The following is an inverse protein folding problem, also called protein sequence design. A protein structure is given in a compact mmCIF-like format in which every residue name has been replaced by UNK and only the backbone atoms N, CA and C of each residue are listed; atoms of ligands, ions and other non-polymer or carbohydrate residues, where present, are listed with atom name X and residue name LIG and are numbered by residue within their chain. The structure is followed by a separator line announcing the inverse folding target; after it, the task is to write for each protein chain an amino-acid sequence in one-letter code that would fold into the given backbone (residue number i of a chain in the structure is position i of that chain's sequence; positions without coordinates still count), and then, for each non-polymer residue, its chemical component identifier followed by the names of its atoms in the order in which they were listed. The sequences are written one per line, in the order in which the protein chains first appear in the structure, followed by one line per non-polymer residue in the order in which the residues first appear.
data_IF_728971628840
#
_entry.id   IF_728971628840
#
_cell.length_a   1.000
_cell.length_b   1.000
_cell.length_c   1.000
_cell.angle_alpha   90.00
_cell.angle_beta   90.00
_cell.angle_gamma   90.00
#
_symmetry.space_group_name_H-M   'P 1'
#
loop_
_entity.id
_entity.type
_entity.pdbx_description
1 polymer ?
#
# COMPACT_ATOMS: atom_id res chain seq x y z
N UNK A 1 -16.87 -1.48 9.13
CA UNK A 1 -16.13 -0.92 8.67
C UNK A 1 -15.40 0.76 8.19
N UNK A 2 -14.43 0.76 8.97
CA UNK A 2 -14.26 2.44 8.51
C UNK A 2 -13.30 2.37 7.24
N UNK A 3 -13.63 3.42 6.31
CA UNK A 3 -12.67 3.55 5.46
C UNK A 3 -12.38 5.11 5.14
N UNK A 4 -11.24 5.76 4.84
CA UNK A 4 -11.19 7.01 4.88
C UNK A 4 -10.28 7.42 3.36
N UNK A 5 -10.00 8.06 2.77
CA UNK A 5 -9.72 8.69 2.00
C UNK A 5 -8.22 9.85 2.10
N UNK A 6 -6.66 8.98 2.01
CA UNK A 6 -5.52 10.12 2.41
C UNK A 6 -5.76 11.25 1.86
N UNK A 7 -5.34 12.54 2.47
CA UNK A 7 -5.00 13.20 1.48
C UNK A 7 -4.77 13.54 0.18
N UNK A 8 -5.00 14.62 -1.00
CA UNK A 8 -4.53 14.45 -1.95
C UNK A 8 -5.30 13.38 -2.79
N UNK A 9 -5.79 12.44 -2.19
CA UNK A 9 -6.84 11.30 -2.76
C UNK A 9 -8.41 11.32 -2.51
N UNK A 10 -8.93 10.61 -3.66
CA UNK A 10 -10.42 10.85 -3.77
C UNK A 10 -11.23 12.00 -3.21
N UNK A 11 -11.97 11.90 -2.52
CA UNK A 11 -12.63 13.25 -2.03
C UNK A 11 -12.37 13.85 -0.98
N UNK A 12 -10.75 13.74 -0.09
CA UNK A 12 -10.06 14.26 0.23
C UNK A 12 -9.54 15.40 0.21
N UNK A 13 -9.30 16.44 1.06
CA UNK A 13 -8.95 18.07 0.70
C UNK A 13 -7.85 17.82 -0.38
N UNK A 14 -6.91 18.53 -1.02
CA UNK A 14 -5.97 18.74 -1.67
C UNK A 14 -4.91 19.57 -1.44
N UNK A 15 -4.45 19.56 0.15
CA UNK A 15 -3.13 20.07 0.10
C UNK A 15 -1.85 20.18 -0.47
N UNK A 16 -1.13 20.74 -0.35
CA UNK A 16 0.54 21.16 -1.28
C UNK A 16 1.27 20.82 -0.24
N UNK A 17 1.14 20.35 0.80
CA UNK A 17 1.86 19.84 1.42
C UNK A 17 1.95 18.63 2.59
N UNK A 18 3.22 18.27 3.62
CA UNK A 18 2.67 16.94 4.19
C UNK A 18 2.76 15.38 3.34
N UNK A 19 3.08 15.09 2.35
CA UNK A 19 3.46 14.23 1.63
C UNK A 19 4.32 13.21 2.34
N UNK A 20 4.41 12.98 3.46
CA UNK A 20 5.50 12.16 3.76
C UNK A 20 4.70 10.56 5.13
N UNK A 21 4.93 9.97 5.36
CA UNK A 21 4.32 8.65 6.13
C UNK A 21 4.65 9.26 7.77
N UNK A 22 5.00 10.31 8.07
CA UNK A 22 4.98 10.57 9.86
C UNK A 22 4.11 11.80 9.71
N UNK A 23 3.25 12.20 8.38
CA UNK A 23 2.49 13.24 8.31
C UNK A 23 1.25 12.13 8.08
N UNK A 24 1.05 11.33 7.40
CA UNK A 24 -0.09 10.03 6.83
C UNK A 24 -0.59 9.16 8.23
N UNK A 25 0.47 8.80 8.91
CA UNK A 25 0.65 8.45 10.42
C UNK A 25 -0.27 9.35 11.23
N UNK A 26 -0.09 10.41 11.40
CA UNK A 26 -0.55 11.55 11.91
C UNK A 26 -2.31 11.86 11.67
N UNK A 27 -2.30 11.76 10.84
CA UNK A 27 -3.81 11.79 9.88
C UNK A 27 -4.34 10.54 10.59
N UNK A 28 -3.56 9.31 10.81
CA UNK A 28 -4.22 8.03 11.24
C UNK A 28 -5.00 8.16 12.30
N UNK A 29 -4.10 8.82 13.25
CA UNK A 29 -3.95 8.93 14.66
C UNK A 29 -4.91 9.82 15.16
N UNK A 30 -5.08 10.42 14.13
CA UNK A 30 -6.80 12.08 14.14
C UNK A 30 -7.63 11.18 14.49
N UNK A 31 -7.81 10.33 12.85
CA UNK A 31 -9.12 9.78 12.90
C UNK A 31 -9.28 8.56 13.76
N UNK A 32 -8.10 7.92 14.16
CA UNK A 32 -8.21 7.06 15.67
C UNK A 32 -8.68 7.77 16.63
N UNK A 33 -7.99 8.69 17.22
CA UNK A 33 -8.86 9.93 18.74
C UNK A 33 -10.36 10.14 18.28
N UNK A 34 -10.50 10.30 16.82
CA UNK A 34 -11.41 11.64 16.43
C UNK A 34 -12.75 10.59 16.73
N UNK A 35 -12.41 9.60 16.71
CA UNK A 35 -13.87 8.35 16.47
C UNK A 35 -13.54 7.44 17.59
N UNK A 36 -12.97 8.01 18.18
CA UNK A 36 -12.28 6.69 19.69
C UNK A 36 -12.30 5.41 19.82
N UNK A 37 -11.70 5.48 18.76
CA UNK A 37 -11.34 3.48 18.11
C UNK A 37 -10.78 3.05 19.56
N UNK A 38 -11.24 1.73 19.67
CA UNK A 38 -10.59 0.81 20.73
C UNK A 38 -10.57 -0.35 20.14
N UNK A 39 -9.66 -1.56 20.15
CA UNK A 39 -9.48 -3.01 19.97
C UNK A 39 -9.52 -2.65 18.28
N UNK A 40 -9.33 -1.81 17.54
CA UNK A 40 -9.42 -1.13 15.85
C UNK A 40 -8.57 -2.57 15.56
N UNK A 41 -8.71 -2.86 14.25
CA UNK A 41 -7.75 -3.88 13.23
C UNK A 41 -7.63 -2.73 11.83
N UNK A 42 -6.39 -2.31 11.78
CA UNK A 42 -5.75 -1.77 10.97
C UNK A 42 -5.52 -2.74 9.39
N UNK A 43 -6.00 -2.53 8.27
CA UNK A 43 -5.42 -2.57 7.23
C UNK A 43 -5.57 -1.77 6.11
N UNK A 44 -4.08 -2.04 5.90
CA UNK A 44 -3.22 -1.17 4.97
C UNK A 44 -2.77 -2.56 3.65
N UNK A 45 -2.75 -1.56 2.56
CA UNK A 45 -3.16 -1.77 1.01
C UNK A 45 -1.89 -1.01 0.27
N UNK A 46 -1.11 -1.57 -0.47
CA UNK A 46 -0.35 -0.51 -1.11
C UNK A 46 0.40 0.33 -0.62
N UNK A 47 0.40 1.10 -0.59
CA UNK A 47 1.21 2.52 -0.58
C UNK A 47 0.71 3.00 1.87
N UNK A 48 -0.38 2.40 1.82
CA UNK A 48 -1.15 2.46 3.07
C UNK A 48 -0.62 1.42 3.84
N UNK A 49 -0.12 0.35 3.53
CA UNK A 49 0.53 -0.09 4.45
C UNK A 49 1.86 0.06 5.42
N UNK A 50 2.52 1.25 4.15
CA UNK A 50 3.68 2.15 5.19
C UNK A 50 3.13 2.93 6.56
N UNK A 51 1.49 3.22 6.39
CA UNK A 51 0.94 4.05 7.01
C UNK A 51 0.76 3.18 8.72
N UNK A 52 0.20 2.16 8.24
CA UNK A 52 0.09 1.14 9.39
C UNK A 52 1.60 1.02 10.16
N UNK A 53 2.13 0.32 9.26
CA UNK A 53 3.70 0.76 9.99
C UNK A 53 4.33 1.56 10.72
N UNK A 54 4.37 2.74 10.14
CA UNK A 54 4.77 3.91 10.95
C UNK A 54 3.34 4.62 11.86
N UNK A 55 2.42 4.07 12.15
CA UNK A 55 1.27 4.43 13.00
C UNK A 55 1.94 3.60 14.40
N UNK A 56 2.04 2.49 14.05
CA UNK A 56 2.10 1.49 15.30
C UNK A 56 3.75 1.82 15.93
N UNK A 57 4.53 2.15 14.97
CA UNK A 57 5.82 2.64 15.45
C UNK A 57 6.02 4.18 16.50
N UNK A 58 5.02 4.81 15.95
CA UNK A 58 5.41 6.52 16.28
C UNK A 58 4.23 6.63 17.55
N UNK A 59 2.87 5.72 17.44
CA UNK A 59 1.93 6.17 18.37
C UNK A 59 1.30 5.01 19.47
N UNK A 60 2.44 4.10 19.01
CA UNK A 60 2.22 2.77 19.68
C UNK A 60 1.00 1.80 19.05
N UNK A 61 0.61 0.59 19.75
CA UNK A 61 -0.50 -0.73 19.41
C UNK A 61 -1.69 0.16 20.04
N UNK A 62 -1.78 0.49 21.38
CA UNK A 62 -2.88 0.76 22.81
C UNK A 62 -4.03 0.48 21.91
N UNK A 63 -4.13 1.45 20.96
CA UNK A 63 -5.79 1.38 20.05
C UNK A 63 -5.65 -0.01 19.32
N UNK A 64 -5.15 -0.36 18.69
CA UNK A 64 -4.98 -1.41 17.60
C UNK A 64 -4.96 -3.42 17.84
N UNK A 65 -6.13 -4.14 17.95
CA UNK A 65 -5.88 -5.43 18.33
C UNK A 65 -4.86 -6.20 17.47
N UNK A 66 -4.85 -5.54 16.32
CA UNK A 66 -4.42 -6.35 15.19
C UNK A 66 -4.09 -5.82 13.53
N UNK A 67 -3.12 -5.98 13.06
CA UNK A 67 -2.32 -5.31 11.68
C UNK A 67 -2.66 -6.10 10.29
N UNK A 68 -2.95 -5.86 9.39
CA UNK A 68 -3.02 -6.45 8.25
C UNK A 68 -2.20 -5.53 6.74
N UNK A 69 -0.90 -6.13 6.51
CA UNK A 69 -0.35 -5.66 5.22
C UNK A 69 -0.54 -6.28 4.04
N UNK A 70 -1.65 -5.97 2.79
CA UNK A 70 -1.68 -6.51 1.65
C UNK A 70 -0.91 -5.53 0.49
N UNK A 71 -0.54 -6.41 -0.43
CA UNK A 71 0.79 -6.10 -1.61
C UNK A 71 1.78 -4.80 -0.65
N UNK A 72 2.37 -4.87 0.20
CA UNK A 72 2.94 -4.20 1.02
C UNK A 72 4.03 -3.70 0.41
N UNK A 73 5.02 -2.38 1.39
CA UNK A 73 5.97 -1.71 0.81
C UNK A 73 7.39 -2.38 1.49
N UNK A 74 7.04 -2.55 2.60
CA UNK A 74 8.04 -2.69 3.75
C UNK A 74 8.73 -4.02 3.11
N UNK A 75 10.09 -4.50 3.59
CA UNK A 75 10.85 -3.30 4.65
C UNK A 75 11.59 -1.74 4.31
N UNK A 76 11.73 -1.92 2.88
CA UNK A 76 12.27 -1.15 2.55
C UNK A 76 12.44 -0.91 0.53
N UNK A 77 11.76 0.00 -0.50
CA UNK A 77 11.91 -0.44 -1.54
C UNK A 77 13.32 0.39 -2.49
N UNK A 78 13.85 0.87 -1.67
CA UNK A 78 15.55 1.56 -2.04
C UNK A 78 16.46 0.42 -2.33
N UNK A 79 16.88 0.41 -3.51
CA UNK A 79 17.85 -0.21 -3.53
C UNK A 79 19.30 0.66 -3.24
N UNK A 80 19.77 -0.04 -2.59
CA UNK A 80 21.26 0.24 -1.88
C UNK A 80 22.53 -0.61 -1.84
N UNK A 81 23.44 -0.25 -1.16
CA UNK A 81 24.46 -0.81 -0.63
C UNK A 81 23.97 -1.65 0.25
N UNK A 82 23.22 -0.51 1.29
CA UNK A 82 22.59 -1.28 2.71
C UNK A 82 21.67 -2.14 2.43
N UNK A 83 20.86 -1.94 1.01
CA UNK A 83 19.54 -2.81 1.02
C UNK A 83 19.62 -3.67 -0.48
N UNK A 84 20.39 -4.35 -0.71
CA UNK A 84 20.52 -4.71 -1.69
C UNK A 84 19.52 -5.93 -2.83
N UNK A 85 18.24 -5.89 -1.52
CA UNK A 85 17.24 -6.33 -2.42
C UNK A 85 16.22 -5.40 -2.31
N UNK A 86 16.20 -3.97 -2.22
CA UNK A 86 15.45 -3.29 -2.34
C UNK A 86 14.80 -3.34 -4.16
N UNK A 87 13.71 -2.82 -4.40
CA UNK A 87 13.55 -3.08 -6.01
C UNK A 87 13.90 -2.35 -6.62
N UNK A 88 14.29 -1.27 -6.51
CA UNK A 88 14.70 -0.25 -7.34
C UNK A 88 15.72 0.85 -6.95
N UNK A 89 16.59 1.66 -7.73
CA UNK A 89 17.39 2.64 -7.37
C UNK A 89 16.33 3.76 -7.54
N UNK A 90 16.81 5.04 -6.61
CA UNK A 90 16.34 6.58 -6.46
C UNK A 90 15.73 6.96 -7.74
N UNK A 91 16.68 6.48 -8.91
CA UNK A 91 16.77 7.60 -10.44
C UNK A 91 15.15 6.58 -11.62
N UNK A 92 14.80 5.68 -10.94
CA UNK A 92 13.39 4.64 -10.98
C UNK A 92 12.28 5.69 -10.72
N UNK A 93 12.26 5.75 -9.51
CA UNK A 93 11.32 6.73 -8.49
C UNK A 93 11.16 8.15 -8.86
N UNK A 94 12.38 8.58 -9.07
CA UNK A 94 12.45 10.19 -9.84
C UNK A 94 12.03 10.09 -11.06
N UNK A 95 11.84 9.00 -12.42
CA UNK A 95 11.67 8.48 -13.03
C UNK A 95 9.56 8.72 -13.45
N UNK A 96 9.54 8.01 -12.54
CA UNK A 96 7.97 8.09 -11.72
C UNK A 96 7.43 9.42 -11.54
N UNK A 97 8.30 10.02 -11.01
CA UNK A 97 7.45 11.91 -10.63
C UNK A 97 7.80 12.37 -12.06
N UNK A 98 8.92 12.04 -12.98
CA UNK A 98 8.52 13.11 -14.24
C UNK A 98 7.65 12.53 -14.77
N UNK A 99 7.36 11.11 -14.77
CA UNK A 99 6.00 11.07 -16.13
C UNK A 99 4.84 11.50 -15.67
N UNK A 100 4.47 11.18 -14.47
CA UNK A 100 3.28 11.66 -13.48
C UNK A 100 3.36 13.46 -13.86
N UNK A 101 4.41 14.42 -13.64
CA UNK A 101 4.47 15.61 -14.39
C UNK A 101 4.26 15.81 -15.55
N UNK A 102 4.63 15.16 -16.48
CA UNK A 102 4.50 15.19 -17.94
C UNK A 102 2.82 15.38 -18.31
N UNK A 103 2.78 13.82 -17.89
CA UNK A 103 1.20 13.92 -18.13
C UNK A 103 0.30 12.90 -17.32
N UNK A 104 0.35 13.39 -16.16
CA UNK A 104 -0.73 12.25 -15.36
C UNK A 104 -2.00 11.49 -15.68
N UNK A 105 -2.54 11.92 -16.59
CA UNK A 105 -3.70 11.42 -17.06
C UNK A 105 -3.25 9.98 -18.04
N UNK A 106 -2.26 10.21 -18.60
CA UNK A 106 -1.83 9.19 -19.88
C UNK A 106 -1.15 8.38 -18.81
N UNK A 107 -0.81 9.06 -17.54
CA UNK A 107 0.10 8.02 -16.89
C UNK A 107 -0.82 6.80 -15.94
N UNK A 108 -1.85 7.40 -15.53
CA UNK A 108 -2.81 6.44 -15.01
C UNK A 108 -2.92 5.34 -15.74
N UNK A 109 -3.60 5.58 -17.12
CA UNK A 109 -3.88 4.65 -17.67
C UNK A 109 -2.77 3.64 -18.09
N UNK A 110 -1.14 3.54 -18.29
CA UNK A 110 -0.07 3.22 -18.11
C UNK A 110 0.14 2.63 -16.69
N UNK A 111 0.02 3.15 -15.61
CA UNK A 111 0.10 2.58 -14.21
C UNK A 111 -0.77 1.33 -14.39
N UNK A 112 -1.99 1.50 -14.81
CA UNK A 112 -3.45 0.18 -14.58
C UNK A 112 -3.09 -1.02 -15.81
N UNK A 113 -2.32 -0.77 -16.26
CA UNK A 113 -2.00 -2.28 -17.07
C UNK A 113 -0.87 -3.13 -15.83
N UNK A 114 -0.07 -2.70 -15.47
CA UNK A 114 0.68 -3.50 -14.24
C UNK A 114 -0.03 -3.12 -13.17
N UNK A 115 -0.73 -2.53 -12.43
CA UNK A 115 -1.30 -2.65 -11.51
C UNK A 115 -2.53 -3.86 -11.63
N UNK A 116 -3.08 -4.42 -12.40
CA UNK A 116 -4.40 -5.20 -12.83
C UNK A 116 -3.43 -6.34 -13.38
N UNK A 117 -2.60 -6.40 -14.20
CA UNK A 117 -1.69 -7.16 -14.83
C UNK A 117 -2.80 -7.43 -16.47
N UNK A 118 -3.37 -6.06 -16.83
CA UNK A 118 -4.56 -6.04 -18.03
C UNK A 118 -4.35 -7.21 -19.07
N UNK A 119 -3.42 -7.55 -19.31
CA UNK A 119 -3.06 -8.80 -19.95
C UNK A 119 -3.23 -9.80 -20.41
N UNK A 120 -3.14 -10.07 -18.46
CA UNK A 120 -3.93 -11.40 -18.66
C UNK A 120 -5.56 -11.62 -17.45
N UNK A 121 -6.08 -10.26 -17.01
CA UNK A 121 -6.99 -10.39 -15.99
C UNK A 121 -7.86 -9.48 -17.01
N UNK A 122 -8.33 -8.92 -17.74
CA UNK A 122 -9.16 -8.14 -18.30
C UNK A 122 -9.90 -8.62 -19.46
N UNK A 123 -11.40 -8.24 -19.01
CA UNK A 123 -12.30 -9.51 -18.88
C UNK A 123 -12.58 -10.96 -18.81
N UNK A 124 -11.79 -11.01 -17.69
CA UNK A 124 -11.89 -12.02 -17.05
C UNK A 124 -11.98 -12.03 -15.61
N UNK A 125 -10.99 -11.32 -14.65
CA UNK A 125 -10.76 -11.19 -13.69
C UNK A 125 -11.25 -9.04 -12.97
N UNK A 126 -11.19 -8.52 -14.08
CA UNK A 126 -11.66 -7.20 -14.12
C UNK A 126 -12.00 -6.48 -15.54
N UNK A 127 -13.48 -6.41 -15.52
CA UNK A 127 -13.54 -5.40 -16.24
C UNK A 127 -13.37 -3.66 -17.23
N UNK A 128 -13.75 -4.02 -18.35
CA UNK A 128 -13.21 -2.21 -19.06
C UNK A 128 -13.49 -1.38 -18.00
N UNK A 129 -14.89 -1.72 -17.57
CA UNK A 129 -15.92 -0.52 -16.47
C UNK A 129 -14.77 -0.47 -15.21
N UNK A 130 -14.74 -1.24 -14.85
CA UNK A 130 -14.09 -1.21 -13.48
C UNK A 130 -12.61 -0.88 -13.56
N UNK A 131 -11.99 -0.83 -14.26
CA UNK A 131 -10.27 -0.04 -15.13
C UNK A 131 -10.82 1.26 -15.15
N UNK A 132 -11.82 1.21 -16.11
CA UNK A 132 -12.13 2.51 -16.24
C UNK A 132 -12.60 3.65 -14.91
N UNK A 133 -13.40 3.48 -14.28
CA UNK A 133 -13.54 3.63 -12.72
C UNK A 133 -12.40 3.90 -12.02
N UNK A 134 -11.49 3.23 -11.48
CA UNK A 134 -10.06 3.20 -11.14
C UNK A 134 -10.09 4.43 -11.90
N UNK A 135 -9.61 4.41 -12.83
CA UNK A 135 -9.00 5.81 -13.82
C UNK A 135 -9.70 6.97 -13.39
N UNK A 136 -11.31 7.31 -13.57
CA UNK A 136 -11.43 8.32 -13.15
C UNK A 136 -11.71 8.51 -11.44
N UNK A 137 -10.90 7.86 -10.60
CA UNK A 137 -10.87 7.88 -9.02
C UNK A 137 -9.37 9.05 -9.15
N UNK A 138 -8.47 7.78 -9.85
CA UNK A 138 -7.14 8.38 -9.78
C UNK A 138 -6.81 10.11 -10.47
N UNK A 139 -7.85 10.25 -11.60
CA UNK A 139 -7.94 11.52 -11.92
C UNK A 139 -8.26 12.80 -11.64
N UNK A 140 -9.22 12.23 -10.64
CA UNK A 140 -10.19 12.76 -9.94
C UNK A 140 -8.48 13.68 -8.37
N UNK A 141 -7.92 12.90 -8.20
CA UNK A 141 -7.03 12.94 -7.16
C UNK A 141 -6.67 14.59 -7.40
N UNK A 142 -5.68 15.22 -5.84
CA UNK A 142 -5.13 16.64 -6.52
C UNK A 142 -3.71 16.09 -7.16
N UNK A 143 -3.54 17.25 -7.69
CA UNK A 143 -1.95 17.11 -9.50
C UNK A 143 -0.58 17.01 -8.69
N UNK A 144 -1.00 17.91 -7.18
CA UNK A 144 0.40 17.64 -6.27
C UNK A 144 0.61 16.14 -5.81
N UNK A 145 -0.07 16.11 -5.51
CA UNK A 145 -0.48 14.90 -4.54
C UNK A 145 -0.03 13.17 -5.46
N UNK A 146 -0.16 13.28 -6.92
CA UNK A 146 -0.04 12.26 -7.60
C UNK A 146 1.52 12.45 -8.12
N UNK A 147 1.67 14.06 -7.98
CA UNK A 147 3.33 14.03 -8.37
C UNK A 147 4.23 13.74 -7.57
N UNK A 148 4.20 13.72 -5.78
CA UNK A 148 4.75 13.79 -4.64
C UNK A 148 4.80 12.73 -4.02
N UNK A 149 3.47 11.40 -4.33
CA UNK A 149 3.56 10.19 -3.53
C UNK A 149 4.47 9.37 -4.21
N UNK A 150 5.01 9.77 -5.06
CA UNK A 150 5.64 8.35 -5.17
C UNK A 150 7.14 8.38 -5.07
N UNK A 151 7.61 9.76 -4.09
CA UNK A 151 8.84 10.23 -3.79
C UNK A 151 8.83 9.71 -2.01
N UNK A 152 7.13 8.98 -2.23
CA UNK A 152 7.37 8.42 -0.19
C UNK A 152 7.21 6.81 -0.45
N UNK A 153 7.44 6.62 -1.35
CA UNK A 153 7.49 4.84 -1.45
C UNK A 153 8.79 3.78 -0.98
N UNK A 154 9.78 4.94 -1.55
CA UNK A 154 11.30 4.63 -1.30
C UNK A 154 11.17 4.51 0.86
N UNK A 155 10.28 5.51 1.05
CA UNK A 155 10.65 5.11 2.73
C UNK A 155 11.08 3.91 3.52
N UNK A 156 11.93 4.39 4.49
CA UNK A 156 12.55 3.07 4.74
C UNK A 156 11.92 2.67 6.24
N UNK A 157 11.28 1.25 6.02
CA UNK A 157 10.38 1.18 7.86
C UNK A 157 10.69 -0.04 8.43
N UNK A 158 12.06 -0.35 7.80
CA UNK A 158 13.10 -1.11 8.82
C UNK A 158 12.96 -1.31 10.03
N UNK A 159 13.12 -0.11 10.82
CA UNK A 159 12.84 0.23 11.94
C UNK A 159 11.74 0.62 12.42
N UNK A 160 10.71 0.71 11.63
CA UNK A 160 9.12 0.85 12.15
C UNK A 160 8.63 -0.83 12.57
N UNK A 161 8.93 -1.86 11.74
CA UNK A 161 9.12 -3.06 11.78
C UNK A 161 8.96 -4.06 13.06
N UNK A 162 10.09 -3.78 13.88
CA UNK A 162 10.31 -4.23 15.52
C UNK A 162 9.04 -3.74 16.37
N UNK A 163 8.50 -2.41 16.34
CA UNK A 163 7.43 -2.02 17.02
C UNK A 163 5.79 -2.61 17.21
N UNK A 164 5.85 -3.41 15.63
CA UNK A 164 4.90 -4.06 15.42
C UNK A 164 4.76 -5.38 16.93
N UNK A 165 3.75 -5.27 17.69
CA UNK A 165 3.83 -5.86 19.00
C UNK A 165 2.66 -6.76 19.12
N UNK A 166 1.35 -6.35 17.98
CA UNK A 166 0.24 -7.14 17.92
C UNK A 166 0.23 -7.99 16.77
N UNK A 167 -0.84 -8.96 16.79
CA UNK A 167 -0.66 -10.05 15.33
C UNK A 167 -0.66 -9.60 14.66
N UNK A 168 -0.36 -9.84 13.45
CA UNK A 168 -0.39 -9.36 11.81
C UNK A 168 -0.16 -10.49 10.94
N UNK A 169 -0.86 -9.71 10.02
CA UNK A 169 -0.89 -10.46 8.25
C UNK A 169 -0.30 -9.83 7.48
N UNK A 170 0.84 -10.57 6.64
CA UNK A 170 1.64 -10.23 5.34
C UNK A 170 0.50 -11.05 4.15
N UNK A 171 0.25 -10.16 3.24
CA UNK A 171 -0.42 -11.21 1.93
C UNK A 171 0.03 -10.48 1.00
N UNK A 172 0.08 -11.40 -0.02
CA UNK A 172 1.01 -10.50 -1.18
C UNK A 172 0.80 -11.38 -2.80
N UNK A 173 0.62 -10.86 -3.58
CA UNK A 173 0.43 -11.48 -4.84
C UNK A 173 2.02 -12.14 -5.46
N UNK A 174 2.29 -13.50 -6.14
CA UNK A 174 2.85 -13.60 -6.57
C UNK A 174 3.57 -13.06 -8.15
N UNK A 175 2.80 -12.36 -8.49
CA UNK A 175 2.31 -11.62 -9.69
C UNK A 175 2.33 -10.64 -9.48
N UNK A 176 2.54 -9.83 -8.83
CA UNK A 176 2.77 -8.27 -8.02
C UNK A 176 3.56 -7.43 -9.12
N UNK A 177 3.30 -6.98 -10.18
CA UNK A 177 4.78 -5.90 -11.22
C UNK A 177 4.71 -4.87 -10.61
N UNK A 178 4.28 -3.99 -10.04
CA UNK A 178 4.29 -2.91 -9.34
C UNK A 178 5.51 -2.82 -7.87
N UNK A 179 4.85 -3.97 -6.74
CA UNK A 179 5.82 -4.27 -5.89
C UNK A 179 5.92 -5.79 -5.97
N UNK A 180 7.08 -5.88 -6.55
CA UNK A 180 7.47 -7.51 -6.27
C UNK A 180 7.96 -7.78 -5.45
N UNK A 181 7.40 -8.71 -5.03
CA UNK A 181 7.05 -9.85 -3.86
C UNK A 181 8.31 -10.08 -3.22
N UNK A 182 9.53 -10.39 -4.20
CA UNK A 182 10.99 -10.92 -3.52
C UNK A 182 11.61 -9.83 -2.79
N UNK A 183 11.41 -8.47 -3.40
CA UNK A 183 11.84 -7.36 -2.49
C UNK A 183 11.03 -6.55 -1.50
N UNK A 184 9.59 -7.32 -1.55
CA UNK A 184 8.83 -6.65 -0.59
C UNK A 184 8.82 -7.91 0.21
N UNK A 185 6.94 -8.30 0.05
CA UNK A 185 6.85 -9.26 1.19
C UNK A 185 7.84 -10.94 1.14
N UNK A 186 8.23 -11.37 0.98
CA UNK A 186 9.02 -12.26 1.35
C UNK A 186 10.35 -11.60 2.49
N UNK A 187 10.76 -10.44 2.18
CA UNK A 187 12.05 -9.74 2.88
C UNK A 187 10.95 -9.10 4.27
N UNK A 188 10.19 -8.65 3.88
CA UNK A 188 9.16 -8.38 5.02
C UNK A 188 8.85 -9.82 6.30
N UNK A 189 8.92 -11.04 5.52
CA UNK A 189 8.50 -11.71 6.67
C UNK A 189 9.14 -12.32 7.35
N UNK A 190 10.89 -12.16 6.69
CA UNK A 190 12.12 -12.38 7.64
C UNK A 190 12.01 -11.46 8.87
N UNK A 191 11.74 -9.89 8.32
CA UNK A 191 12.22 -8.78 9.41
C UNK A 191 10.82 -9.40 10.49
N UNK A 192 9.78 -9.97 10.72
CA UNK A 192 8.23 -10.34 10.91
C UNK A 192 8.02 -11.63 10.87
N UNK A 193 8.66 -12.48 11.56
CA UNK A 193 8.42 -13.96 11.22
C UNK A 193 7.26 -14.32 12.03
N UNK A 194 6.72 -13.41 13.11
CA UNK A 194 5.75 -14.00 14.00
C UNK A 194 4.52 -13.38 13.24
N UNK A 195 4.15 -12.93 11.92
CA UNK A 195 3.22 -12.91 10.97
C UNK A 195 2.44 -13.96 10.29
N UNK A 196 0.95 -13.99 10.42
CA UNK A 196 0.66 -14.91 9.42
C UNK A 196 1.02 -14.33 8.10
N UNK A 197 1.74 -15.40 7.18
CA UNK A 197 2.02 -14.99 5.47
C UNK A 197 1.19 -15.75 4.57
N UNK A 198 0.97 -14.88 3.80
CA UNK A 198 0.02 -15.34 2.83
C UNK A 198 0.10 -15.31 1.36
N UNK A 199 0.76 -15.84 0.51
CA UNK A 199 1.24 -15.75 -1.21
C UNK A 199 0.02 -16.32 -2.12
N UNK A 200 -0.81 -15.15 -2.73
CA UNK A 200 -1.82 -15.31 -3.88
C UNK A 200 -1.03 -15.61 -4.88
N UNK A 201 -1.31 -17.20 -5.56
CA UNK A 201 -0.13 -17.65 -6.56
C UNK A 201 -0.87 -16.59 -8.19
N UNK A 202 -0.05 -16.37 -8.79
CA UNK A 202 -0.41 -14.90 -10.46
C UNK A 202 -1.01 -14.02 -9.60
N UNK A 203 -1.55 -13.70 -8.26
CA UNK A 203 -1.99 -12.39 -8.54
C UNK A 203 -1.42 -11.28 -8.27
N UNK A 204 -1.84 -10.49 -9.07
CA UNK A 204 -1.53 -8.75 -9.29
C UNK A 204 -1.21 -7.74 -8.27
N UNK A 205 -1.14 -7.01 -8.49
CA UNK A 205 -0.71 -5.45 -7.46
C UNK A 205 -2.07 -5.26 -7.42
N UNK A 206 -3.44 -5.04 -8.07
CA UNK A 206 -4.53 -4.90 -7.73
C UNK A 206 -5.57 -5.89 -7.53
N UNK A 207 -5.19 -7.32 -6.34
CA UNK A 207 -5.74 -8.39 -5.85
C UNK A 207 -6.96 -8.02 -5.29
N UNK A 208 -6.95 -6.59 -4.38
CA UNK A 208 -8.23 -6.45 -3.94
C UNK A 208 -9.26 -6.46 -4.89
N UNK A 209 -9.47 -6.43 -6.50
CA UNK A 209 -10.57 -6.74 -7.24
C UNK A 209 -10.00 -8.26 -7.78
N UNK A 210 -9.15 -8.17 -8.63
CA UNK A 210 -9.00 -9.48 -9.30
C UNK A 210 -9.14 -10.83 -8.31
N UNK A 211 -9.08 -10.65 -7.26
CA UNK A 211 -8.47 -11.66 -6.54
C UNK A 211 -9.38 -11.89 -5.17
N UNK A 212 -10.47 -10.93 -5.02
CA UNK A 212 -11.14 -10.45 -3.83
C UNK A 212 -11.62 -11.61 -3.38
N UNK A 213 -11.80 -13.02 -3.71
CA UNK A 213 -12.89 -14.25 -2.71
C UNK A 213 -10.87 -14.92 -2.10
N UNK A 214 -10.08 -14.98 -2.97
CA UNK A 214 -8.53 -15.38 -2.00
C UNK A 214 -8.26 -14.53 -0.88
N UNK A 215 -8.23 -12.76 -1.29
CA UNK A 215 -8.19 -12.30 -0.35
C UNK A 215 -9.28 -12.08 1.29
N UNK A 216 -10.55 -12.09 0.89
CA UNK A 216 -11.62 -12.11 1.33
C UNK A 216 -11.16 -13.03 2.22
N UNK A 217 -11.14 -14.46 1.65
CA UNK A 217 -11.08 -15.67 2.83
C UNK A 217 -9.73 -15.13 3.84
N UNK A 218 -8.68 -15.20 3.25
CA UNK A 218 -7.45 -14.96 4.16
C UNK A 218 -7.43 -14.03 5.25
N UNK A 219 -8.06 -12.75 4.60
CA UNK A 219 -8.44 -11.75 5.96
C UNK A 219 -9.63 -11.71 6.98
N UNK A 220 -10.72 -12.74 6.47
CA UNK A 220 -11.98 -12.99 7.60
C UNK A 220 -11.17 -14.53 8.11
N UNK A 221 -10.26 -14.81 7.93
CA UNK A 221 -9.89 -16.20 8.75
C UNK A 221 -8.76 -15.48 9.37
N UNK A 222 -7.88 -14.82 9.11
CA UNK A 222 -7.06 -13.37 10.06
C UNK A 222 -8.16 -13.08 11.40
N UNK A 223 -8.94 -12.33 11.24
CA UNK A 223 -9.62 -11.40 11.78
C UNK A 223 -10.36 -12.35 12.77
N UNK A 224 -10.82 -13.52 12.55
CA UNK A 224 -11.44 -14.70 13.44
C UNK A 224 -10.62 -15.01 14.44
N UNK A 225 -9.41 -15.09 14.30
CA UNK A 225 -8.44 -16.02 15.45
C UNK A 225 -8.23 -15.18 16.57
#
# INVERSE_FOLDING_TARGET
MITYDRRGFGQSSQPTTGYDYDTFAADLNTVMDTLDLQGAVLVGFSTGAGEVARYVSAHGSGRVAKVAFLASLEPCLLKSDDNPQGVAPKEFFDGIVAAVKADRHAYYTDFHKDFYNLDENLGTRISEEAVRNSWNVAAGGGFLAAAAAPSTWYTDFRADIPAIDVPALILHGTGDRILPVDGTARQFHKALPAADYVEIEGAPHGLLWTHAEEVDSALLAFLEK
#
